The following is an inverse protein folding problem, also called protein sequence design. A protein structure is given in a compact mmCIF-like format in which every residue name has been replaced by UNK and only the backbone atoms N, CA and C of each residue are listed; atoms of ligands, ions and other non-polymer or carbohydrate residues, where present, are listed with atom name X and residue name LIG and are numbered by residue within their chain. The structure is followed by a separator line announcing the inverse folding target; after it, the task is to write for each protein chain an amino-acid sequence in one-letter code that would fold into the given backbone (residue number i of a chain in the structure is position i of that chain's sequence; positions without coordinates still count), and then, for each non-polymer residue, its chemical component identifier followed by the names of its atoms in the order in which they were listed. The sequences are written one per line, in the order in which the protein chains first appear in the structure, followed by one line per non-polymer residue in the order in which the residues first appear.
data_IF_461968975549
#
_entry.id   IF_461968975549
#
_cell.length_a   1.000
_cell.length_b   1.000
_cell.length_c   1.000
_cell.angle_alpha   90.00
_cell.angle_beta   90.00
_cell.angle_gamma   90.00
#
_symmetry.space_group_name_H-M   'P 1'
#
loop_
_entity.id
_entity.type
_entity.pdbx_description
1 polymer ?
#
# COMPACT_ATOMS: atom_id res chain seq x y z
N UNK A 1 28.62 13.10 -28.06
CA UNK A 1 27.26 12.40 -27.22
C UNK A 1 27.88 10.80 -26.40
N UNK A 2 28.47 11.14 -24.98
CA UNK A 2 29.18 9.57 -24.60
C UNK A 2 27.73 8.33 -24.34
N UNK A 3 28.27 7.17 -25.18
CA UNK A 3 27.46 6.11 -24.74
C UNK A 3 27.70 5.66 -23.27
N UNK A 4 26.42 5.99 -22.68
CA UNK A 4 26.10 5.87 -21.19
C UNK A 4 25.78 3.99 -22.07
N UNK A 5 26.82 3.36 -21.01
CA UNK A 5 26.47 1.63 -20.85
C UNK A 5 25.28 1.68 -20.07
N UNK A 6 24.35 1.17 -20.75
CA UNK A 6 23.02 0.56 -19.73
C UNK A 6 23.85 -0.81 -18.76
N UNK A 7 23.82 -0.48 -17.53
CA UNK A 7 24.10 -1.62 -16.75
C UNK A 7 23.73 -2.85 -17.32
N UNK A 8 24.18 -4.07 -17.31
CA UNK A 8 23.60 -5.70 -17.25
C UNK A 8 22.60 -5.53 -16.65
N UNK A 9 21.38 -5.70 -16.52
CA UNK A 9 20.12 -6.24 -15.86
C UNK A 9 20.62 -7.27 -14.62
N UNK A 10 20.09 -7.16 -13.25
CA UNK A 10 20.91 -8.01 -12.61
C UNK A 10 19.98 -9.60 -12.44
N UNK A 11 20.88 -10.75 -12.50
CA UNK A 11 19.78 -11.77 -12.68
C UNK A 11 19.29 -11.82 -11.90
N UNK A 12 18.19 -13.12 -12.03
CA UNK A 12 16.99 -13.17 -11.44
C UNK A 12 16.73 -13.66 -9.79
N UNK A 13 18.02 -14.51 -9.41
CA UNK A 13 18.18 -14.68 -7.94
C UNK A 13 19.08 -13.48 -7.14
N UNK A 14 19.51 -12.34 -8.06
CA UNK A 14 20.27 -11.50 -7.28
C UNK A 14 19.00 -10.29 -6.66
N UNK A 15 17.61 -10.03 -8.05
CA UNK A 15 16.56 -9.53 -7.77
C UNK A 15 16.00 -10.45 -6.42
N UNK A 16 15.84 -11.70 -6.42
CA UNK A 16 14.71 -12.00 -5.57
C UNK A 16 16.02 -11.66 -3.76
N UNK A 17 17.21 -12.10 -3.90
CA UNK A 17 17.73 -11.71 -2.74
C UNK A 17 18.00 -10.09 -2.53
N UNK A 18 18.11 -9.55 -3.12
CA UNK A 18 17.37 -8.28 -2.76
C UNK A 18 16.37 -7.67 -2.21
N UNK A 19 15.11 -8.20 -2.67
CA UNK A 19 13.64 -8.05 -2.12
C UNK A 19 13.53 -8.61 -0.43
N UNK A 20 14.33 -9.89 -0.44
CA UNK A 20 14.24 -10.38 0.94
C UNK A 20 15.32 -9.32 1.79
N UNK A 21 16.10 -9.07 0.83
CA UNK A 21 16.84 -8.41 2.22
C UNK A 21 15.83 -6.65 2.28
N UNK A 22 15.03 -6.43 1.49
CA UNK A 22 14.26 -5.15 1.53
C UNK A 22 13.38 -5.19 2.27
N UNK A 23 12.64 -6.62 2.44
CA UNK A 23 11.65 -7.11 2.97
C UNK A 23 12.01 -7.21 4.51
N UNK A 24 13.47 -7.53 4.92
CA UNK A 24 13.89 -7.62 6.36
C UNK A 24 14.48 -6.47 6.83
N UNK A 25 14.56 -5.54 6.17
CA UNK A 25 15.02 -3.88 6.22
C UNK A 25 13.75 -3.18 6.88
N UNK A 26 12.66 -3.49 6.06
CA UNK A 26 12.21 -2.30 5.86
C UNK A 26 10.11 -3.17 6.18
N UNK A 27 9.84 -3.89 7.35
CA UNK A 27 8.89 -5.07 7.62
C UNK A 27 7.95 -4.26 7.53
N UNK A 28 7.69 -2.79 7.34
CA UNK A 28 6.16 -2.42 7.15
C UNK A 28 6.07 -2.09 5.75
N UNK A 29 6.90 -2.33 4.79
CA UNK A 29 6.79 -2.32 3.23
C UNK A 29 6.67 -3.51 2.66
N UNK A 30 6.01 -3.67 1.20
CA UNK A 30 6.48 -4.62 0.52
C UNK A 30 6.76 -4.12 -1.04
N UNK A 31 8.03 -5.18 -1.68
CA UNK A 31 8.64 -4.46 -2.54
C UNK A 31 8.48 -5.50 -4.57
N UNK A 32 8.49 -4.75 -4.96
CA UNK A 32 8.69 -5.32 -6.32
C UNK A 32 9.63 -4.65 -7.28
N UNK A 33 9.92 -5.60 -8.25
CA UNK A 33 11.04 -5.37 -9.36
C UNK A 33 10.47 -5.63 -10.73
N UNK A 34 9.98 -4.39 -10.98
CA UNK A 34 9.61 -4.82 -12.50
C UNK A 34 10.92 -4.21 -13.75
N UNK A 35 11.41 -4.59 -14.16
CA UNK A 35 12.95 -4.32 -14.89
C UNK A 35 12.19 -3.79 -16.47
N UNK A 36 11.29 -3.58 -16.77
CA UNK A 36 10.71 -2.97 -18.08
C UNK A 36 10.07 -1.40 -18.23
N UNK A 37 10.71 -0.87 -16.64
CA UNK A 37 10.09 0.92 -16.67
C UNK A 37 11.40 1.21 -16.02
N UNK A 38 11.40 2.60 -16.12
CA UNK A 38 12.48 3.24 -15.74
C UNK A 38 12.66 3.44 -14.53
N UNK A 39 11.82 3.70 -13.62
CA UNK A 39 11.57 3.08 -11.99
C UNK A 39 11.28 1.90 -11.67
N UNK A 40 12.50 0.94 -12.09
CA UNK A 40 12.10 0.00 -11.51
C UNK A 40 11.88 -1.19 -10.23
N UNK A 41 12.59 -0.78 -9.51
CA UNK A 41 11.79 -0.85 -8.11
C UNK A 41 10.73 0.07 -7.46
N UNK A 42 9.91 -0.52 -6.92
CA UNK A 42 9.10 -0.32 -6.12
C UNK A 42 8.43 -0.47 -5.11
N UNK A 43 8.18 0.00 -4.03
CA UNK A 43 7.52 -0.31 -2.60
C UNK A 43 6.22 0.32 -2.47
N UNK A 44 5.35 -0.35 -1.74
CA UNK A 44 3.91 -0.07 -1.05
C UNK A 44 4.04 -0.75 0.43
N UNK A 45 3.11 0.28 1.17
CA UNK A 45 3.31 0.31 2.40
C UNK A 45 2.10 -0.39 3.11
N UNK A 46 2.87 -1.53 3.67
CA UNK A 46 1.54 -2.66 4.25
C UNK A 46 0.34 -1.59 5.12
N UNK A 47 -1.12 -1.77 4.63
CA UNK A 47 -2.24 -1.61 5.07
C UNK A 47 -2.03 -1.19 6.33
N UNK A 48 -1.54 -2.14 7.50
CA UNK A 48 -1.37 -1.94 9.35
C UNK A 48 -0.01 -0.98 9.70
N UNK A 49 -0.13 -0.51 8.49
CA UNK A 49 1.14 1.26 8.69
C UNK A 49 0.40 2.60 7.99
N UNK A 50 -0.21 1.89 7.12
CA UNK A 50 -0.76 3.52 6.81
C UNK A 50 -1.61 4.69 8.32
N UNK A 51 -1.13 5.93 7.98
CA UNK A 51 -1.92 6.79 8.89
C UNK A 51 -3.08 6.96 8.67
N UNK A 52 -3.76 7.07 9.17
CA UNK A 52 -5.14 7.56 9.00
C UNK A 52 -5.35 8.67 8.79
N UNK A 53 -4.02 9.99 8.87
CA UNK A 53 -4.24 11.12 8.41
C UNK A 53 -3.09 11.66 7.17
N UNK A 54 -2.91 10.53 6.22
CA UNK A 54 -2.32 10.58 5.06
C UNK A 54 -0.77 10.23 5.39
N UNK A 55 0.19 9.51 4.11
CA UNK A 55 0.99 9.35 4.66
C UNK A 55 1.61 8.43 3.09
N UNK A 56 2.75 8.09 2.48
CA UNK A 56 3.56 7.61 1.62
C UNK A 56 2.89 6.42 1.22
N UNK A 57 2.11 5.92 0.42
CA UNK A 57 1.52 4.66 0.31
C UNK A 57 2.71 3.75 -0.52
N UNK A 58 3.31 4.38 -1.56
CA UNK A 58 3.67 3.98 -2.68
C UNK A 58 5.08 4.73 -2.96
N UNK A 59 6.03 4.34 -3.20
CA UNK A 59 7.71 4.83 -3.75
C UNK A 59 7.46 4.07 -5.23
N UNK A 60 8.61 4.55 -6.03
CA UNK A 60 9.18 4.02 -7.01
C UNK A 60 10.65 5.40 -7.26
N UNK A 61 11.84 4.14 -7.55
CA UNK A 61 12.97 4.56 -7.79
C UNK A 61 13.92 3.30 -9.06
N UNK A 62 14.60 4.10 -9.97
CA UNK A 62 15.43 3.78 -10.89
C UNK A 62 16.57 2.74 -9.87
N UNK A 63 16.77 2.29 -8.52
CA UNK A 63 18.04 2.50 -7.80
C UNK A 63 17.39 1.76 -6.36
N UNK A 64 17.42 0.39 -6.15
CA UNK A 64 17.49 -0.09 -4.75
C UNK A 64 18.01 1.15 -3.39
N UNK A 65 19.16 1.87 -4.07
CA UNK A 65 20.00 2.76 -2.97
C UNK A 65 19.21 4.12 -2.64
N UNK A 66 18.15 4.45 -4.36
CA UNK A 66 17.73 5.43 -3.98
C UNK A 66 16.31 4.98 -3.19
N UNK A 67 15.29 4.03 -3.33
CA UNK A 67 14.31 3.61 -2.93
C UNK A 67 14.49 3.72 -1.56
N UNK A 68 15.53 3.22 -0.79
CA UNK A 68 15.96 2.94 0.35
C UNK A 68 15.93 4.04 1.20
N UNK A 69 16.44 5.04 0.70
CA UNK A 69 16.82 6.49 0.71
C UNK A 69 15.71 7.51 1.09
N UNK A 70 14.43 7.28 -0.09
CA UNK A 70 13.03 7.52 0.20
C UNK A 70 12.62 6.99 1.16
N UNK A 71 12.52 5.93 1.28
CA UNK A 71 11.89 5.12 2.43
C UNK A 71 12.47 5.58 3.92
N UNK A 72 13.27 5.44 4.30
CA UNK A 72 13.70 6.05 5.44
C UNK A 72 13.23 7.38 5.41
N UNK A 73 13.13 8.44 4.60
CA UNK A 73 12.98 9.96 4.69
C UNK A 73 10.92 9.74 4.90
N UNK A 74 10.78 9.04 4.39
CA UNK A 74 9.41 8.78 4.70
C UNK A 74 9.13 8.55 6.37
N UNK A 75 9.89 7.37 6.85
CA UNK A 75 9.76 6.64 7.83
C UNK A 75 10.06 7.72 9.32
N UNK A 76 11.18 8.55 8.78
CA UNK A 76 11.47 10.00 9.99
C UNK A 76 10.83 10.93 9.88
N UNK A 77 10.06 11.17 8.75
CA UNK A 77 8.42 12.23 8.72
C UNK A 77 7.64 11.79 9.49
N UNK A 78 7.82 10.88 9.21
CA UNK A 78 5.83 9.80 10.53
C UNK A 78 6.56 9.77 11.57
N UNK A 79 7.83 9.48 11.75
CA UNK A 79 8.41 9.42 13.33
C UNK A 79 7.96 10.79 13.94
N UNK A 80 8.50 11.70 13.05
CA UNK A 80 8.23 12.99 13.85
C UNK A 80 6.38 13.19 14.37
N UNK A 81 6.20 13.02 12.76
CA UNK A 81 3.94 13.28 13.20
C UNK A 81 3.63 12.13 14.36
N UNK A 82 4.49 11.06 14.74
CA UNK A 82 3.88 10.42 15.59
C UNK A 82 4.06 11.04 17.17
N UNK A 83 5.31 11.80 16.89
CA UNK A 83 5.62 12.64 18.27
C UNK A 83 4.81 13.48 18.12
N UNK A 84 4.50 14.08 17.52
CA UNK A 84 3.37 15.73 17.52
C UNK A 84 1.77 14.87 18.19
N UNK A 85 1.80 14.39 18.03
CA UNK A 85 0.17 13.09 18.29
C UNK A 85 0.35 13.01 19.19
N UNK A 86 1.15 12.08 19.95
CA UNK A 86 1.28 12.03 20.92
C UNK A 86 1.32 12.69 22.18
N UNK A 87 2.44 13.88 21.81
CA UNK A 87 2.46 15.05 22.57
C UNK A 87 1.00 15.65 22.78
N UNK A 88 0.45 15.71 21.59
CA UNK A 88 -1.24 16.50 21.79
C UNK A 88 -2.69 15.54 22.31
N UNK A 89 -1.84 14.03 22.22
CA UNK A 89 -2.54 13.33 22.91
C UNK A 89 -2.85 13.49 24.69
N UNK A 90 -1.53 13.59 25.07
CA UNK A 90 -1.71 13.79 26.44
C UNK A 90 -2.27 15.37 26.75
N UNK A 91 -2.87 15.80 25.83
CA UNK A 91 -3.39 16.97 26.27
C UNK A 91 -4.98 17.07 25.90
N UNK A 92 -5.37 15.99 25.97
CA UNK A 92 -6.82 15.42 25.90
C UNK A 92 -7.74 14.94 25.15
N UNK A 93 -7.36 15.18 23.71
CA UNK A 93 -8.56 14.63 22.57
C UNK A 93 -8.55 14.02 22.31
N UNK A 94 -9.41 12.52 22.31
CA UNK A 94 -9.63 11.30 21.31
C UNK A 94 -9.94 11.58 20.11
N UNK A 95 -9.24 10.85 19.40
CA UNK A 95 -8.80 10.73 17.82
C UNK A 95 -10.40 9.85 17.58
N UNK A 96 -10.84 8.85 18.50
CA UNK A 96 -11.96 8.20 17.85
C UNK A 96 -13.30 8.23 18.37
N UNK A 97 -14.14 8.14 17.48
CA UNK A 97 -15.69 8.45 17.51
C UNK A 97 -16.06 7.88 18.73
N UNK A 98 -17.17 8.16 19.59
CA UNK A 98 -17.83 7.29 20.50
C UNK A 98 -19.28 7.01 19.90
N UNK A 99 -20.33 7.49 18.96
CA UNK A 99 -21.34 6.91 18.37
C UNK A 99 -21.15 5.79 18.50
N UNK A 100 -22.16 4.95 19.07
CA UNK A 100 -22.26 3.70 18.93
C UNK A 100 -22.89 2.91 17.57
N UNK A 101 -23.51 3.64 16.82
CA UNK A 101 -23.73 3.05 15.65
C UNK A 101 -22.66 3.10 14.91
N UNK A 102 -21.49 4.00 14.25
CA UNK A 102 -20.10 3.43 13.66
C UNK A 102 -19.40 2.54 14.56
N UNK A 103 -19.49 2.53 15.46
CA UNK A 103 -18.92 1.21 16.42
C UNK A 103 -19.23 -0.29 15.81
N UNK A 104 -20.74 -0.22 15.68
CA UNK A 104 -21.60 -1.32 14.93
C UNK A 104 -21.02 -1.89 13.82
N UNK A 105 -20.94 -0.57 13.00
CA UNK A 105 -20.73 -0.95 11.57
C UNK A 105 -19.42 -1.11 11.06
N UNK A 106 -18.47 -0.55 12.28
CA UNK A 106 -17.42 -0.97 11.87
C UNK A 106 -16.82 -2.43 12.06
N UNK A 107 -17.26 -3.00 13.44
CA UNK A 107 -17.25 -4.41 13.75
C UNK A 107 -18.06 -5.35 12.80
N UNK A 108 -18.90 -4.54 12.04
CA UNK A 108 -19.82 -5.58 10.86
C UNK A 108 -18.76 -5.84 9.87
N UNK A 109 -18.06 -4.77 9.51
CA UNK A 109 -17.54 -4.80 8.14
C UNK A 109 -16.18 -5.23 8.43
N UNK A 110 -15.65 -5.27 9.60
CA UNK A 110 -14.00 -5.94 9.69
C UNK A 110 -14.67 -7.37 9.89
N UNK A 111 -15.62 -7.87 10.11
CA UNK A 111 -16.14 -9.60 10.40
C UNK A 111 -16.27 -9.57 8.80
N UNK A 112 -17.01 -9.22 8.03
CA UNK A 112 -17.39 -9.21 6.54
C UNK A 112 -15.97 -9.58 5.58
N UNK A 113 -14.77 -8.67 6.38
CA UNK A 113 -13.86 -8.36 4.89
C UNK A 113 -12.62 -8.45 6.16
N UNK A 114 -12.11 -9.61 6.89
CA UNK A 114 -11.02 -10.16 7.74
C UNK A 114 -9.53 -9.45 6.82
N UNK A 115 -9.18 -9.57 5.72
CA UNK A 115 -8.09 -9.09 4.89
C UNK A 115 -7.70 -7.90 5.08
N UNK A 116 -9.13 -7.32 5.17
CA UNK A 116 -9.19 -5.45 5.17
C UNK A 116 -8.93 -4.86 6.36
N UNK A 117 -8.19 -4.05 7.21
CA UNK A 117 -7.86 -3.00 8.24
C UNK A 117 -9.22 -1.88 7.71
N UNK A 118 -10.20 -1.83 8.34
CA UNK A 118 -11.00 -0.56 8.11
C UNK A 118 -11.22 0.40 9.35
N UNK A 119 -11.20 1.44 9.07
CA UNK A 119 -11.18 2.92 10.20
C UNK A 119 -12.33 3.68 9.58
N UNK A 120 -12.43 4.34 11.16
CA UNK A 120 -13.41 5.69 10.83
C UNK A 120 -12.82 6.73 11.24
N UNK A 121 -12.74 7.93 11.05
CA UNK A 121 -12.27 9.09 11.13
C UNK A 121 -13.11 10.06 11.06
N UNK A 122 -13.43 10.52 12.31
CA UNK A 122 -15.00 11.62 12.76
C UNK A 122 -14.15 12.85 11.77
N UNK A 123 -14.81 14.10 11.04
CA UNK A 123 -14.38 15.28 10.68
C UNK A 123 -13.47 15.10 9.42
N UNK A 124 -13.59 14.16 8.50
CA UNK A 124 -13.17 13.98 7.13
C UNK A 124 -14.64 14.05 6.02
N UNK A 125 -13.46 14.46 5.06
CA UNK A 125 -14.54 14.18 4.03
C UNK A 125 -15.51 12.66 3.70
N UNK A 126 -14.67 12.17 4.11
CA UNK A 126 -14.32 10.45 3.31
C UNK A 126 -14.19 9.64 5.10
N UNK A 127 -14.37 9.42 5.80
CA UNK A 127 -14.91 9.06 7.27
C UNK A 127 -14.24 7.77 6.90
N UNK A 128 -14.71 6.40 5.88
CA UNK A 128 -14.71 6.02 6.23
C UNK A 128 -13.89 4.75 5.37
N UNK A 129 -12.53 4.27 5.82
CA UNK A 129 -11.22 3.98 4.91
C UNK A 129 -11.37 2.33 5.38
N UNK A 130 -10.93 1.81 3.95
CA UNK A 130 -10.59 0.07 3.95
C UNK A 130 -9.32 0.47 3.27
N UNK A 131 -8.15 -0.39 4.06
CA UNK A 131 -6.88 -0.73 3.25
C UNK A 131 -6.39 -2.54 3.19
N UNK A 132 -5.89 -3.23 2.83
CA UNK A 132 -5.50 -4.38 2.73
C UNK A 132 -3.80 -4.61 1.71
N UNK A 133 -3.54 -5.53 2.52
CA UNK A 133 -1.77 -5.83 2.00
C UNK A 133 -2.13 -6.43 1.02
N UNK A 134 -1.01 -5.79 0.28
CA UNK A 134 -0.51 -6.29 -1.45
C UNK A 134 0.23 -7.76 -0.84
N UNK A 135 -0.04 -8.79 -1.01
CA UNK A 135 0.97 -10.29 -1.02
C UNK A 135 1.45 -10.19 -2.09
N UNK A 136 2.70 -11.03 -1.94
CA UNK A 136 3.36 -11.60 -3.08
C UNK A 136 2.84 -12.57 -4.42
N UNK A 137 1.85 -13.02 -3.76
CA UNK A 137 0.34 -13.81 -5.12
C UNK A 137 0.00 -12.63 -5.25
N UNK A 138 -0.25 -11.19 -5.21
CA UNK A 138 -1.75 -9.99 -5.57
C UNK A 138 -1.70 -9.82 -7.15
N UNK A 139 -2.65 -10.18 -7.69
CA UNK A 139 -3.00 -11.06 -9.11
C UNK A 139 -3.42 -8.88 -9.57
N UNK A 140 -3.82 -8.43 -8.64
CA UNK A 140 -4.02 -6.95 -9.10
C UNK A 140 -5.73 -6.18 -8.19
N UNK A 141 -5.88 -5.56 -8.82
CA UNK A 141 -6.94 -4.67 -8.03
C UNK A 141 -6.69 -3.41 -6.71
N UNK A 142 -7.59 -2.74 -6.56
CA UNK A 142 -6.98 -1.42 -5.35
C UNK A 142 -6.87 -2.02 -4.31
N UNK A 143 -5.53 -1.54 -3.64
CA UNK A 143 -5.28 -1.79 -2.23
C UNK A 143 -6.39 -1.29 -0.88
N UNK A 144 -7.03 -0.03 -1.44
CA UNK A 144 -7.30 0.90 -0.95
C UNK A 144 -8.91 1.75 -1.18
N UNK A 145 -9.99 1.68 -0.33
CA UNK A 145 -11.16 2.32 -0.74
C UNK A 145 -11.34 3.07 0.44
N UNK A 146 -12.23 4.01 -0.13
CA UNK A 146 -12.16 5.56 0.79
C UNK A 146 -13.97 5.68 0.54
N UNK A 147 -14.91 5.96 2.04
CA UNK A 147 -16.10 6.51 1.30
C UNK A 147 -16.62 7.47 1.85
N UNK A 148 -18.10 8.12 1.81
CA UNK A 148 -18.58 8.80 2.84
C UNK A 148 -19.19 7.80 3.89
N UNK A 149 -20.02 6.67 3.22
CA UNK A 149 -20.44 5.63 4.67
C UNK A 149 -20.12 4.72 4.08
N UNK A 150 -20.75 3.54 5.46
CA UNK A 150 -20.57 1.79 5.41
C UNK A 150 -20.86 1.39 4.14
N UNK A 151 -21.71 1.60 3.74
CA UNK A 151 -22.45 0.48 2.26
C UNK A 151 -21.82 1.32 1.26
N UNK A 152 -21.43 2.30 0.77
CA UNK A 152 -20.30 2.57 -0.15
C UNK A 152 -19.34 1.83 0.05
N UNK A 153 -18.35 1.93 1.05
CA UNK A 153 -17.25 1.65 1.59
C UNK A 153 -17.11 0.03 1.14
N UNK A 154 -18.40 -0.79 1.42
CA UNK A 154 -18.68 -2.29 1.36
C UNK A 154 -18.51 -2.62 -0.51
N UNK A 155 -19.26 -1.20 -1.59
CA UNK A 155 -19.47 -2.16 -2.45
C UNK A 155 -18.28 -1.94 -3.15
N UNK A 156 -17.63 -0.96 -2.48
CA UNK A 156 -15.98 -0.56 -3.24
C UNK A 156 -15.13 -1.59 -2.80
N UNK A 157 -14.96 -2.18 -1.84
CA UNK A 157 -13.98 -3.30 -1.23
C UNK A 157 -14.38 -4.51 -1.84
N UNK A 158 -16.19 -4.93 -2.45
CA UNK A 158 -16.42 -6.10 -3.17
C UNK A 158 -15.91 -5.79 -4.54
N UNK A 159 -15.84 -4.33 -5.37
CA UNK A 159 -15.16 -4.17 -6.54
C UNK A 159 -13.70 -4.06 -6.75
N UNK A 160 -13.28 -4.05 -5.38
CA UNK A 160 -11.42 -4.20 -5.39
C UNK A 160 -10.97 -5.53 -5.32
N UNK A 161 -11.51 -6.63 -5.30
CA UNK A 161 -10.84 -7.81 -5.45
C UNK A 161 -11.44 -8.81 -6.36
N UNK A 162 -12.20 -7.79 -7.36
CA UNK A 162 -13.00 -8.44 -8.67
C UNK A 162 -11.44 -8.29 -9.51
N UNK A 163 -10.58 -9.09 -10.28
CA UNK A 163 -9.57 -9.50 -11.27
C UNK A 163 -10.28 -10.25 -11.68
N UNK A 164 -10.96 -10.46 -12.66
CA UNK A 164 -11.49 -11.27 -13.69
C UNK A 164 -10.03 -11.93 -14.08
N UNK A 165 -9.54 -12.79 -13.66
CA UNK A 165 -8.13 -14.12 -14.80
C UNK A 165 -8.54 -13.59 -16.14
N UNK A 166 -8.22 -13.56 -16.86
CA UNK A 166 -8.13 -13.50 -18.36
C UNK A 166 -7.07 -14.09 -18.73
N UNK A 167 -6.86 -15.31 -17.94
CA UNK A 167 -5.91 -16.59 -18.36
C UNK A 167 -6.66 -17.24 -19.49
N UNK A 168 -6.52 -17.01 -20.86
CA UNK A 168 -7.36 -17.36 -21.36
C UNK A 168 -6.62 -17.07 -23.21
N UNK A 169 -6.01 -17.91 -23.89
CA UNK A 169 -5.61 -17.99 -25.45
C UNK A 169 -5.69 -16.37 -25.89
N UNK A 170 -4.01 -16.21 -26.38
CA UNK A 170 -4.30 -15.84 -28.12
C UNK A 170 -2.98 -16.61 -28.38
N UNK A 171 -2.92 -18.09 -28.41
CA UNK A 171 -1.82 -18.59 -29.52
C UNK A 171 -1.73 -17.80 -30.83
N UNK A 172 -0.06 -17.94 -31.08
CA UNK A 172 0.29 -17.44 -32.85
C UNK A 172 -1.20 -17.27 -34.11
N UNK A 173 -0.35 -16.18 -34.42
CA UNK A 173 -0.21 -16.19 -35.59
C UNK A 173 0.73 -14.70 -36.11
N UNK A 174 2.31 -16.17 -36.73
CA UNK A 174 3.12 -14.94 -37.16
C UNK A 174 2.27 -15.34 -39.15
N UNK A 175 1.84 -14.52 -39.78
CA UNK A 175 1.48 -14.66 -41.06
C UNK A 175 2.22 -13.62 -41.85
N UNK A 176 3.51 -14.60 -42.67
CA UNK A 176 4.44 -13.80 -43.62
C UNK A 176 4.34 -12.47 -43.86
#
# INVERSE_FOLDING_TARGET
MRKVANPTPPGDGEVEATLERLCDAHPDWTFQHLPMIELSWEAFRKSRRFRVAGGVGWLRAESVERLTRQIGTVERAEAALDAEDAHSAVAGTPTGTRDPRVLEELDRLRAQHPDWRIEFAEGRDVAWVALRDRSADWVGGHPVAEATGPAELEALIRQAVRVEDKGGARAERYVR
#
